data_IF_401603201562
#
_entry.id   IF_401603201562
#
_cell.length_a   1.000
_cell.length_b   1.000
_cell.length_c   1.000
_cell.angle_alpha   90.00
_cell.angle_beta   90.00
_cell.angle_gamma   90.00
#
_symmetry.space_group_name_H-M   'P 1'
#
loop_
_entity.id
_entity.type
_entity.pdbx_description
1 polymer ?
#
# COMPACT_ATOMS: atom_id res chain seq x y z
N UNK A 1 -19.56 9.71 7.80
CA UNK A 1 -18.65 9.57 6.41
C UNK A 1 -17.32 9.13 6.23
N UNK A 2 -17.42 8.48 4.79
CA UNK A 2 -16.47 7.25 4.69
C UNK A 2 -14.89 7.63 4.46
N UNK A 3 -14.15 7.14 4.91
CA UNK A 3 -12.79 7.12 5.10
C UNK A 3 -11.95 7.64 3.19
N UNK A 4 -11.54 8.01 2.96
CA UNK A 4 -11.16 8.67 1.44
C UNK A 4 -10.19 7.78 1.36
N UNK A 5 -9.42 7.07 2.35
CA UNK A 5 -8.23 6.50 1.65
C UNK A 5 -8.31 4.62 2.52
N UNK A 6 -7.35 3.90 2.07
CA UNK A 6 -7.95 2.37 2.28
C UNK A 6 -6.30 1.99 2.57
N UNK A 7 -6.17 1.19 3.25
CA UNK A 7 -4.65 0.44 4.03
C UNK A 7 -4.75 -1.00 3.05
N UNK A 8 -3.89 -0.98 2.26
CA UNK A 8 -3.13 -2.19 1.62
C UNK A 8 -2.31 -2.83 2.30
N UNK A 9 -2.46 -4.03 2.38
CA UNK A 9 -0.99 -4.53 3.26
C UNK A 9 -0.17 -5.72 1.39
N UNK A 10 0.90 -5.65 1.69
CA UNK A 10 1.60 -6.27 0.50
C UNK A 10 2.73 -6.74 1.21
N UNK A 11 2.75 -8.43 0.76
CA UNK A 11 3.49 -8.69 0.83
C UNK A 11 4.28 -9.75 -0.49
N UNK A 12 5.51 -9.50 -0.26
CA UNK A 12 6.52 -10.11 -1.30
C UNK A 12 6.59 -11.46 -1.96
N UNK A 13 6.38 -12.47 -2.04
CA UNK A 13 6.72 -13.59 -2.50
C UNK A 13 8.18 -13.88 -3.13
N UNK A 14 8.78 -12.98 -4.09
CA UNK A 14 10.12 -13.03 -4.72
C UNK A 14 9.99 -11.57 -5.21
N UNK A 15 11.75 -11.20 -5.25
CA UNK A 15 11.72 -10.40 -5.69
C UNK A 15 11.19 -8.90 -4.62
N UNK A 16 11.68 -9.12 -3.46
CA UNK A 16 11.34 -7.54 -2.80
C UNK A 16 11.32 -6.29 -2.93
N UNK A 17 12.86 -6.32 -3.77
CA UNK A 17 13.88 -4.92 -4.21
C UNK A 17 13.18 -4.52 -5.58
N UNK A 18 12.35 -5.16 -6.28
CA UNK A 18 11.71 -5.01 -7.22
C UNK A 18 10.57 -4.08 -6.94
N UNK A 19 9.82 -4.64 -6.05
CA UNK A 19 8.31 -4.36 -5.67
C UNK A 19 8.50 -2.90 -4.91
N UNK A 20 9.64 -2.90 -3.97
CA UNK A 20 9.97 -1.38 -3.31
C UNK A 20 10.29 -0.26 -4.33
N UNK A 21 10.97 -0.95 -5.29
CA UNK A 21 11.24 0.32 -6.42
C UNK A 21 10.28 0.86 -6.99
N UNK A 22 9.27 -0.11 -7.57
CA UNK A 22 7.67 0.16 -8.31
C UNK A 22 7.26 1.17 -6.60
N UNK A 23 6.99 1.01 -5.14
CA UNK A 23 6.48 1.16 -4.26
C UNK A 23 7.25 2.78 -4.61
N UNK A 24 8.13 3.03 -4.60
CA UNK A 24 8.85 4.14 -4.24
C UNK A 24 8.55 5.27 -5.65
N UNK A 25 8.40 4.37 -6.64
CA UNK A 25 8.20 5.59 -8.11
C UNK A 25 6.49 5.51 -8.12
N UNK A 26 5.88 5.29 -6.92
CA UNK A 26 3.95 5.70 -6.92
C UNK A 26 4.43 6.88 -5.84
N UNK A 27 4.91 8.04 -6.25
CA UNK A 27 5.08 8.63 -5.52
C UNK A 27 3.97 9.59 -4.27
N UNK A 28 2.35 9.61 -5.28
CA UNK A 28 1.65 10.01 -4.72
C UNK A 28 0.88 9.58 -3.00
N UNK A 29 1.45 8.17 -2.81
CA UNK A 29 0.54 7.27 -2.10
C UNK A 29 1.96 6.69 -0.91
N UNK A 30 1.38 6.96 0.18
CA UNK A 30 2.37 6.82 1.35
C UNK A 30 2.83 5.34 1.44
N UNK A 31 3.73 4.94 1.85
CA UNK A 31 3.53 3.48 2.12
C UNK A 31 4.79 3.18 3.32
N UNK A 32 4.74 1.87 4.16
CA UNK A 32 5.71 1.76 4.90
C UNK A 32 6.21 0.57 5.22
N UNK A 33 7.37 0.26 5.27
CA UNK A 33 7.86 -0.95 5.33
C UNK A 33 7.93 -2.22 6.80
N UNK A 34 7.16 -2.48 6.92
CA UNK A 34 7.13 -3.22 8.32
C UNK A 34 7.81 -4.50 8.29
N UNK A 35 8.55 -5.25 7.76
CA UNK A 35 8.84 -6.40 7.68
C UNK A 35 10.26 -6.40 6.44
N UNK A 36 10.44 -7.87 6.36
CA UNK A 36 11.35 -8.05 5.50
C UNK A 36 10.18 -8.43 3.97
N UNK A 37 10.09 -7.47 3.21
CA UNK A 37 9.18 -8.30 1.96
C UNK A 37 7.86 -7.52 2.52
N UNK A 38 7.30 -6.88 3.39
CA UNK A 38 6.27 -6.08 3.77
C UNK A 38 6.20 -5.08 3.83
N UNK A 39 4.68 -4.63 3.32
CA UNK A 39 4.20 -3.14 3.20
C UNK A 39 3.61 -2.57 3.63
N UNK A 40 2.80 -1.35 4.31
CA UNK A 40 1.92 -1.28 4.23
C UNK A 40 1.38 0.27 3.53
N UNK A 41 0.41 0.19 2.59
CA UNK A 41 0.21 1.45 1.72
C UNK A 41 -1.03 2.06 1.73
N UNK A 42 -1.22 3.09 1.53
CA UNK A 42 -2.42 3.88 2.44
C UNK A 42 -2.30 4.03 0.54
N UNK A 43 -4.00 3.93 -0.24
CA UNK A 43 -4.07 4.40 -1.30
C UNK A 43 -5.39 5.32 -1.08
N UNK A 44 -5.96 5.96 -2.03
CA UNK A 44 -7.62 6.34 -2.31
C UNK A 44 -8.17 5.28 -2.35
N UNK A 45 -9.48 5.41 -1.28
CA UNK A 45 -10.25 3.72 -1.55
C UNK A 45 -10.87 3.37 -2.56
N UNK A 46 -10.92 4.20 -3.61
CA UNK A 46 -11.82 4.08 -5.26
C UNK A 46 -10.49 2.66 -5.62
N UNK A 47 -9.60 2.72 -4.91
CA UNK A 47 -8.27 1.83 -5.67
C UNK A 47 -8.71 0.50 -5.50
N UNK A 48 -8.18 -0.29 -6.36
CA UNK A 48 -8.55 -1.98 -6.25
C UNK A 48 -7.30 -3.06 -6.04
N UNK A 49 -7.29 -4.16 -5.38
CA UNK A 49 -6.34 -4.81 -5.25
C UNK A 49 -5.28 -4.69 -6.58
N UNK A 50 -6.54 -4.94 -8.01
CA UNK A 50 -5.65 -5.43 -8.72
C UNK A 50 -4.70 -4.26 -9.52
N UNK A 51 -5.18 -3.15 -9.22
CA UNK A 51 -5.07 -1.65 -9.54
C UNK A 51 -3.26 -1.95 -8.82
N UNK A 52 -3.42 -2.10 -7.52
CA UNK A 52 -1.55 -2.05 -6.36
C UNK A 52 -1.36 -2.92 -7.71
N UNK A 53 -1.60 -4.16 -7.67
CA UNK A 53 -0.87 -5.08 -7.99
C UNK A 53 -0.28 -4.82 -9.43
N UNK A 54 -1.15 -4.04 -10.00
CA UNK A 54 -0.55 -3.56 -11.62
C UNK A 54 0.37 -2.82 -11.43
N UNK A 55 0.44 -1.73 -10.20
CA UNK A 55 1.24 -0.51 -10.01
C UNK A 55 2.84 -1.32 -9.65
N UNK A 56 2.76 -2.25 -8.54
CA UNK A 56 4.07 -2.87 -8.27
C UNK A 56 4.46 -3.91 -9.52
N UNK A 57 4.12 -4.15 -10.32
CA UNK A 57 4.76 -5.18 -11.10
C UNK A 57 4.06 -6.68 -10.98
N UNK A 58 3.21 -6.87 -10.21
CA UNK A 58 2.74 -7.98 -9.82
C UNK A 58 1.90 -8.65 -10.87
N UNK A 59 1.63 -7.58 -11.92
CA UNK A 59 0.00 -8.05 -12.48
C UNK A 59 0.61 -8.98 -13.42
N UNK A 60 -0.17 -9.14 -14.58
CA UNK A 60 -0.05 -10.09 -15.68
C UNK A 60 0.91 -9.75 -16.54
N UNK A 61 1.06 -8.52 -16.56
CA UNK A 61 1.84 -7.51 -17.72
C UNK A 61 2.84 -6.94 -17.10
N UNK A 62 4.45 -7.44 -18.28
CA UNK A 62 5.69 -6.83 -17.85
C UNK A 62 5.90 -7.23 -15.99
N UNK A 63 5.73 -8.83 -15.46
CA UNK A 63 5.83 -8.76 -13.79
C UNK A 63 7.18 -8.33 -13.61
N UNK A 64 7.34 -7.45 -12.66
CA UNK A 64 8.84 -7.64 -11.89
C UNK A 64 8.79 -8.10 -10.54
N UNK A 65 8.07 -8.93 -10.26
CA UNK A 65 7.92 -9.79 -9.07
C UNK A 65 7.01 -10.45 -8.60
N UNK A 66 6.35 -11.28 -7.85
CA UNK A 66 5.80 -11.41 -7.49
C UNK A 66 5.23 -11.63 -5.78
N UNK A 67 4.08 -11.20 -5.40
CA UNK A 67 3.61 -11.02 -4.59
C UNK A 67 1.78 -11.05 -4.02
N UNK A 68 1.44 -10.99 -3.44
CA UNK A 68 -0.22 -11.13 -2.72
C UNK A 68 0.05 -9.05 -2.00
N UNK A 69 -1.69 -9.10 -2.57
CA UNK A 69 -1.85 -7.48 -1.87
C UNK A 69 -3.36 -7.86 -1.58
N UNK A 70 -3.33 -7.26 -0.04
CA UNK A 70 -4.77 -7.26 0.19
C UNK A 70 -4.73 -6.05 1.14
N UNK A 71 -6.47 -5.72 0.65
CA UNK A 71 -7.21 -4.76 0.95
C UNK A 71 -7.63 -4.72 2.70
N UNK A 72 -7.13 -4.11 3.69
CA UNK A 72 -7.28 -4.18 4.95
C UNK A 72 -8.88 -3.65 5.29
N UNK A 73 -9.84 -4.77 5.86
CA UNK A 73 -11.20 -3.88 6.92
C UNK A 73 -10.79 -3.42 7.86
N UNK A 74 -10.20 -4.30 8.47
CA UNK A 74 -9.22 -3.75 9.99
C UNK A 74 -8.33 -4.54 10.27
N UNK A 75 -7.62 -3.55 11.18
CA UNK A 75 -6.11 -4.14 11.83
C UNK A 75 -6.10 -3.99 13.15
N UNK A 76 -5.90 -4.82 13.37
CA UNK A 76 -5.32 -4.87 14.95
C UNK A 76 -3.76 -5.80 14.98
N UNK A 77 -3.16 -5.80 16.32
CA UNK A 77 -1.81 -6.92 16.38
C UNK A 77 -1.64 -5.76 17.46
N UNK A 78 0.41 -6.34 17.36
CA UNK A 78 1.52 -5.61 18.12
C UNK A 78 2.06 -5.67 17.53
N UNK A 79 2.43 -4.14 17.26
CA UNK A 79 3.13 -3.24 16.52
C UNK A 79 4.03 -2.33 17.26
N UNK A 80 5.13 -1.38 17.00
CA UNK A 80 5.25 -0.39 17.01
C UNK A 80 4.52 0.70 17.00
N UNK A 81 4.42 1.56 18.05
CA UNK A 81 3.47 3.12 18.18
C UNK A 81 3.91 3.89 17.34
N UNK A 82 4.60 4.62 16.51
CA UNK A 82 4.74 4.67 15.30
C UNK A 82 4.38 4.06 14.22
N UNK A 83 3.93 2.83 14.32
CA UNK A 83 3.46 2.52 13.20
C UNK A 83 1.94 2.22 12.99
N UNK A 84 1.16 2.72 14.17
CA UNK A 84 -0.26 2.84 14.33
C UNK A 84 -0.57 4.17 14.24
N UNK A 85 0.38 5.25 14.52
CA UNK A 85 0.42 6.45 14.50
C UNK A 85 0.66 6.88 13.06
N UNK A 86 1.32 6.33 12.03
CA UNK A 86 1.56 6.28 11.16
C UNK A 86 0.44 5.53 10.11
N UNK A 87 -0.71 4.85 10.54
CA UNK A 87 -1.84 4.70 9.62
C UNK A 87 -2.79 5.08 9.88
N UNK A 88 -2.86 5.94 11.08
CA UNK A 88 -3.67 6.95 11.40
C UNK A 88 -3.97 8.25 11.36
N UNK A 89 -2.12 8.22 10.97
CA UNK A 89 -2.16 9.81 10.13
C UNK A 89 -2.63 9.47 8.66
N UNK A 90 -2.15 8.42 8.42
CA UNK A 90 -2.11 8.61 6.49
C UNK A 90 -3.81 8.27 6.00
N UNK A 91 -4.20 7.47 6.70
CA UNK A 91 -5.55 7.43 6.48
C UNK A 91 -6.50 8.28 6.34
N UNK A 92 -6.23 9.30 7.41
CA UNK A 92 -6.80 10.67 7.32
C UNK A 92 -6.39 11.61 6.43
N UNK A 93 -5.34 11.75 5.54
CA UNK A 93 -4.90 12.47 5.28
C UNK A 93 -5.25 12.42 3.19
N UNK A 94 -5.08 13.28 2.75
CA UNK A 94 -5.45 13.71 1.68
C UNK A 94 -4.18 13.29 0.73
N UNK A 95 -5.00 12.56 -0.53
CA UNK A 95 -3.80 11.93 -1.42
C UNK A 95 -4.30 12.08 -2.66
N UNK A 96 -3.22 13.16 -2.93
CA UNK A 96 -3.03 13.73 -4.75
C UNK A 96 -4.15 13.88 -5.63
N UNK A 97 -3.64 12.79 -6.48
CA UNK A 97 -4.94 12.92 -7.28
C UNK A 97 -6.41 12.53 -6.92
N UNK A 98 -6.29 11.70 -6.21
CA UNK A 98 -7.45 11.37 -5.17
C UNK A 98 -8.63 12.39 -4.40
N UNK A 99 -7.67 13.27 -4.23
CA UNK A 99 -8.13 14.45 -3.33
C UNK A 99 -8.91 15.27 -4.23
N UNK A 100 -8.65 15.30 -5.11
CA UNK A 100 -8.50 16.42 -6.65
C UNK A 100 -10.64 16.67 -6.95
N UNK A 101 -10.96 15.38 -6.27
CA UNK A 101 -11.91 15.53 -6.74
C UNK A 101 -13.48 16.32 -6.21
#
# INVERSE_FOLDING_TARGET
MATPNTLFAIFAVSDASAIEARLRSVAAWPYLNVGSGEWLLIAPSSTTTKEVCDLLGMGPVEPSGSGIVVRAEGYYGRSAKSTWEWIATKLGAELGAASTV
#
